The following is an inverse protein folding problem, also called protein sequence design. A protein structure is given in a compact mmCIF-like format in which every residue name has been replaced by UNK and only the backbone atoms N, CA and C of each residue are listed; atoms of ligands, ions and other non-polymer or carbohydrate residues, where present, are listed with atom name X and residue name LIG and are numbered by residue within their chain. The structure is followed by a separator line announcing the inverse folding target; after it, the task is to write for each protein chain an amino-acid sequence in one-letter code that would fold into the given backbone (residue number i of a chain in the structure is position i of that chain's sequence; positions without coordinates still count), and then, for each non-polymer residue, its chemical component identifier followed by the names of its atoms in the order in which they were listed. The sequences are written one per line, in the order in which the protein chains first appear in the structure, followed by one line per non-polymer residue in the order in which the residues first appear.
data_IF_705400809726
#
_entry.id   IF_705400809726
#
_cell.length_a   1.000
_cell.length_b   1.000
_cell.length_c   1.000
_cell.angle_alpha   90.00
_cell.angle_beta   90.00
_cell.angle_gamma   90.00
#
_symmetry.space_group_name_H-M   'P 1'
#
loop_
_entity.id
_entity.type
_entity.pdbx_description
1 polymer ?
#
# COMPACT_ATOMS: atom_id res chain seq x y z
N UNK A 1 -11.13 -29.77 47.92
CA UNK A 1 -10.69 -28.19 47.72
C UNK A 1 -10.15 -28.14 46.47
N UNK A 2 -9.63 -29.39 45.75
CA UNK A 2 -8.76 -29.45 44.10
C UNK A 2 -9.81 -28.90 43.27
N UNK A 3 -11.30 -29.74 43.43
CA UNK A 3 -12.26 -30.07 42.57
C UNK A 3 -12.75 -28.27 42.19
N UNK A 4 -13.24 -27.58 43.48
CA UNK A 4 -13.98 -26.34 43.53
C UNK A 4 -13.06 -25.55 42.91
N UNK A 5 -11.56 -25.44 43.00
CA UNK A 5 -10.69 -24.61 41.96
C UNK A 5 -10.58 -25.23 40.95
N UNK A 6 -10.73 -25.98 40.53
CA UNK A 6 -10.73 -26.31 39.02
C UNK A 6 -12.20 -26.09 38.79
N UNK A 7 -13.56 -25.92 38.87
CA UNK A 7 -14.51 -25.97 38.42
C UNK A 7 -14.72 -23.96 38.41
N UNK A 8 -14.16 -23.39 39.56
CA UNK A 8 -13.50 -21.96 39.30
C UNK A 8 -13.00 -21.53 38.39
N UNK A 9 -11.74 -21.55 37.78
CA UNK A 9 -10.92 -21.43 36.98
C UNK A 9 -11.49 -21.56 35.75
N UNK A 10 -12.56 -22.93 35.16
CA UNK A 10 -13.41 -22.79 34.47
C UNK A 10 -14.20 -22.30 33.86
N UNK A 11 -14.63 -22.08 35.16
CA UNK A 11 -15.86 -20.76 34.92
C UNK A 11 -15.32 -19.26 34.79
N UNK A 12 -14.37 -19.11 35.16
CA UNK A 12 -13.51 -17.61 35.07
C UNK A 12 -13.34 -17.60 33.12
N UNK A 13 -12.49 -18.60 33.21
CA UNK A 13 -12.47 -18.86 31.41
C UNK A 13 -13.76 -18.76 30.82
N UNK A 14 -14.61 -19.44 30.91
CA UNK A 14 -15.94 -19.65 30.16
C UNK A 14 -16.30 -18.14 30.49
N UNK A 15 -16.48 -17.39 31.52
CA UNK A 15 -17.33 -15.83 31.77
C UNK A 15 -15.76 -14.79 30.76
N UNK A 16 -14.40 -14.77 31.20
CA UNK A 16 -13.85 -14.44 30.04
C UNK A 16 -14.21 -14.03 28.43
N UNK A 17 -14.03 -15.45 28.06
CA UNK A 17 -14.40 -15.62 26.50
C UNK A 17 -15.69 -15.07 26.40
N UNK A 18 -16.65 -14.97 27.11
CA UNK A 18 -18.21 -14.42 27.02
C UNK A 18 -17.96 -12.75 26.89
N UNK A 19 -17.11 -12.32 27.72
CA UNK A 19 -16.33 -10.89 27.76
C UNK A 19 -16.32 -10.76 26.11
N UNK A 20 -15.48 -11.65 25.22
CA UNK A 20 -14.85 -11.26 24.23
C UNK A 20 -15.43 -11.28 23.03
N UNK A 21 -16.77 -11.84 22.98
CA UNK A 21 -17.90 -12.45 21.56
C UNK A 21 -18.62 -11.44 22.12
N UNK A 22 -18.80 -11.17 23.22
CA UNK A 22 -20.53 -9.82 23.31
C UNK A 22 -19.79 -8.68 23.80
N UNK A 23 -18.33 -8.60 23.52
CA UNK A 23 -18.05 -6.72 23.58
C UNK A 23 -18.14 -7.06 21.78
N UNK A 24 -18.83 -5.60 21.80
CA UNK A 24 -19.22 -5.61 20.21
C UNK A 24 -17.65 -4.66 19.76
N UNK A 25 -16.90 -3.76 20.78
CA UNK A 25 -15.53 -3.54 20.30
C UNK A 25 -14.76 -4.34 20.18
N UNK A 26 -15.01 -5.58 20.34
CA UNK A 26 -13.86 -6.61 19.45
C UNK A 26 -14.21 -6.75 18.17
N UNK A 27 -15.29 -6.73 17.50
CA UNK A 27 -15.84 -7.02 16.33
C UNK A 27 -15.75 -5.68 15.54
N UNK A 28 -15.78 -4.65 16.10
CA UNK A 28 -15.75 -3.04 15.50
C UNK A 28 -14.34 -2.97 15.39
N UNK A 29 -13.41 -3.88 16.22
CA UNK A 29 -12.01 -3.53 15.91
C UNK A 29 -11.17 -4.21 15.41
N UNK A 30 -12.26 -4.93 13.90
CA UNK A 30 -11.78 -5.34 12.57
C UNK A 30 -11.51 -4.00 11.98
N UNK A 31 -10.11 -3.57 12.26
CA UNK A 31 -9.92 -2.39 10.84
C UNK A 31 -9.71 -2.54 9.81
N UNK A 32 -10.76 -2.98 8.95
CA UNK A 32 -10.78 -3.03 7.82
C UNK A 32 -10.26 -2.15 6.98
N UNK A 33 -8.64 -2.29 6.68
CA UNK A 33 -7.52 -1.10 6.17
C UNK A 33 -8.78 -1.07 4.99
N UNK A 34 -8.94 0.22 4.39
CA UNK A 34 -9.56 0.47 3.23
C UNK A 34 -8.90 0.02 1.83
N UNK A 35 -9.89 -0.79 1.26
CA UNK A 35 -9.21 -1.61 0.10
C UNK A 35 -9.22 -0.47 -1.11
N UNK A 36 -7.49 -0.59 -1.35
CA UNK A 36 -7.32 0.01 -2.64
C UNK A 36 -7.90 -0.41 -3.67
N UNK A 37 -8.00 0.42 -4.67
CA UNK A 37 -8.49 0.49 -6.05
C UNK A 37 -7.87 -0.79 -6.53
N UNK A 38 -8.58 -1.80 -7.20
CA UNK A 38 -7.83 -2.80 -8.31
C UNK A 38 -7.29 -2.58 -9.24
N UNK A 39 -5.96 -3.67 -9.93
CA UNK A 39 -5.01 -2.81 -10.75
C UNK A 39 -5.43 -2.73 -11.85
N UNK A 40 -5.20 -1.25 -12.60
CA UNK A 40 -5.92 -1.13 -14.47
C UNK A 40 -5.40 -2.08 -14.96
N UNK A 41 -5.94 -2.33 -16.46
CA UNK A 41 -5.25 -3.56 -17.35
C UNK A 41 -3.71 -2.77 -17.64
N UNK A 42 -3.65 -1.12 -18.01
CA UNK A 42 -2.15 -1.01 -18.29
C UNK A 42 -1.30 -1.35 -16.93
N UNK A 43 -1.68 -1.21 -15.68
CA UNK A 43 -0.74 -1.44 -14.32
C UNK A 43 -0.44 -3.19 -14.98
N UNK A 44 -1.37 -3.80 -14.92
CA UNK A 44 -1.52 -5.71 -14.86
C UNK A 44 -0.18 -5.70 -16.17
N UNK A 45 -0.33 -5.33 -17.19
CA UNK A 45 0.67 -5.42 -18.03
C UNK A 45 1.93 -4.93 -17.88
N UNK A 46 2.06 -3.73 -17.07
CA UNK A 46 3.31 -3.26 -16.84
C UNK A 46 3.79 -4.14 -15.60
N UNK A 47 3.15 -4.53 -14.72
CA UNK A 47 3.95 -5.39 -13.57
C UNK A 47 4.05 -6.42 -13.90
N UNK A 48 3.39 -7.48 -14.50
CA UNK A 48 3.72 -8.56 -15.07
C UNK A 48 5.38 -9.18 -15.56
N UNK A 49 5.34 -7.65 -16.22
CA UNK A 49 7.20 -7.86 -16.60
C UNK A 49 7.85 -7.65 -15.51
N UNK A 50 7.93 -7.18 -14.45
CA UNK A 50 8.96 -7.00 -13.48
C UNK A 50 8.79 -8.52 -12.72
N UNK A 51 7.57 -9.18 -12.70
CA UNK A 51 7.57 -10.32 -11.94
C UNK A 51 8.39 -11.42 -12.18
N UNK A 52 8.09 -11.41 -14.28
CA UNK A 52 8.30 -12.25 -14.90
C UNK A 52 10.32 -12.74 -15.14
N UNK A 53 11.07 -11.16 -15.30
CA UNK A 53 12.11 -10.89 -15.08
C UNK A 53 12.99 -10.35 -14.26
N UNK A 54 12.03 -10.37 -12.83
CA UNK A 54 13.37 -9.61 -12.12
C UNK A 54 13.16 -10.59 -10.99
N UNK A 55 11.91 -11.48 -10.28
CA UNK A 55 11.54 -11.90 -9.21
C UNK A 55 11.36 -10.86 -8.15
N UNK A 56 10.96 -10.04 -8.51
CA UNK A 56 10.39 -8.47 -7.48
C UNK A 56 8.74 -8.83 -7.54
N UNK A 57 8.28 -8.60 -6.29
CA UNK A 57 6.92 -8.16 -5.74
C UNK A 57 6.81 -6.88 -5.56
N UNK A 58 5.65 -6.59 -6.31
CA UNK A 58 5.27 -5.04 -6.35
C UNK A 58 4.00 -4.76 -5.25
N UNK A 59 3.92 -4.06 -4.90
CA UNK A 59 3.24 -3.16 -4.44
C UNK A 59 2.66 -1.53 -4.71
N UNK A 60 1.49 -1.48 -4.98
CA UNK A 60 1.01 -0.18 -5.23
C UNK A 60 -0.49 0.24 -4.51
N UNK A 61 -0.20 1.48 -4.49
CA UNK A 61 -0.86 2.36 -3.49
C UNK A 61 -1.26 3.32 -4.27
N UNK A 62 -2.67 3.82 -4.38
CA UNK A 62 -3.42 5.87 -4.27
C UNK A 62 -3.29 6.35 -3.00
N UNK A 63 -3.39 7.61 -3.03
CA UNK A 63 -3.50 8.34 -1.79
C UNK A 63 -3.87 9.70 -2.39
N UNK A 64 -5.39 10.08 -1.87
CA UNK A 64 -5.59 11.01 -2.56
C UNK A 64 -6.16 12.31 -1.79
N UNK A 65 -5.93 13.95 -2.12
CA UNK A 65 -6.04 14.56 -0.89
C UNK A 65 -7.30 15.34 -1.64
N UNK A 66 -8.15 15.81 -0.41
CA UNK A 66 -9.40 16.70 0.03
C UNK A 66 -9.15 17.96 -0.69
N UNK A 67 -9.50 19.16 0.14
CA UNK A 67 -9.29 20.27 -0.47
C UNK A 67 -8.15 20.74 0.78
N UNK A 68 -8.11 20.52 1.79
CA UNK A 68 -7.45 20.69 2.53
C UNK A 68 -6.09 20.17 3.01
N UNK A 69 -5.79 19.30 2.30
CA UNK A 69 -4.50 18.69 1.91
C UNK A 69 -5.10 17.02 2.91
N UNK A 70 -6.14 16.83 3.34
CA UNK A 70 -6.00 15.98 4.03
C UNK A 70 -5.64 14.35 2.96
N UNK A 71 -5.10 12.81 3.80
CA UNK A 71 -5.38 12.05 3.23
C UNK A 71 -6.89 11.77 3.29
N UNK A 72 -7.22 11.12 2.48
CA UNK A 72 -8.82 10.45 1.94
C UNK A 72 -8.53 9.71 0.94
N UNK A 73 -8.99 8.48 0.65
CA UNK A 73 -9.25 7.51 -0.33
C UNK A 73 -10.70 7.45 -0.83
N UNK A 74 -10.73 7.76 -2.29
CA UNK A 74 -12.02 8.16 -3.31
C UNK A 74 -11.71 6.44 -4.08
N UNK A 75 -12.29 5.29 -3.54
CA UNK A 75 -11.94 3.94 -3.74
C UNK A 75 -12.67 4.27 -6.21
N UNK A 76 -14.15 5.21 -5.91
CA UNK A 76 -14.48 4.78 -7.14
C UNK A 76 -14.23 6.00 -8.27
N UNK A 77 -13.26 6.92 -7.74
CA UNK A 77 -12.88 8.02 -8.53
C UNK A 77 -11.80 8.59 -8.06
N UNK A 78 -10.67 8.00 -7.75
CA UNK A 78 -9.52 8.42 -6.86
C UNK A 78 -8.69 8.57 -8.34
N UNK A 79 -8.61 8.83 -9.21
CA UNK A 79 -7.83 8.97 -10.66
C UNK A 79 -8.71 11.12 -11.03
N UNK A 80 -9.62 11.00 -10.96
CA UNK A 80 -10.36 12.62 -10.89
C UNK A 80 -9.87 13.62 -9.95
N UNK A 81 -9.42 13.16 -9.13
CA UNK A 81 -9.16 14.23 -7.91
C UNK A 81 -7.14 14.02 -7.87
N UNK A 82 -6.94 15.04 -6.80
CA UNK A 82 -5.36 15.29 -6.45
C UNK A 82 -5.04 14.01 -6.38
N UNK A 83 -4.15 12.91 -6.52
CA UNK A 83 -3.74 12.35 -6.12
C UNK A 83 -1.84 12.02 -6.13
N UNK A 84 -1.20 10.81 -5.03
CA UNK A 84 -0.52 10.74 -5.33
C UNK A 84 -0.16 8.93 -5.67
N UNK A 85 0.50 8.76 -6.52
CA UNK A 85 0.72 7.07 -6.81
C UNK A 85 2.06 6.73 -6.31
N UNK A 86 1.89 5.33 -5.51
CA UNK A 86 2.87 4.79 -4.92
C UNK A 86 3.48 3.38 -5.68
N UNK A 87 4.74 3.39 -6.19
CA UNK A 87 4.92 2.02 -6.07
C UNK A 87 6.04 1.33 -5.46
N UNK A 88 6.13 0.40 -4.74
CA UNK A 88 6.85 -0.37 -3.75
C UNK A 88 7.53 -1.68 -4.69
N UNK A 89 8.31 -2.01 -4.77
CA UNK A 89 9.31 -2.68 -5.48
C UNK A 89 10.34 -3.29 -4.56
N UNK A 90 10.13 -4.77 -4.66
CA UNK A 90 10.50 -5.84 -3.42
C UNK A 90 11.18 -6.85 -4.10
N UNK A 91 12.07 -7.52 -3.63
CA UNK A 91 12.61 -9.15 -3.87
C UNK A 91 11.67 -10.19 -3.46
N UNK A 92 10.42 -11.00 -4.51
CA UNK A 92 10.31 -11.57 -3.64
C UNK A 92 10.37 -12.95 -2.66
N UNK A 93 11.79 -12.98 -2.54
CA UNK A 93 12.49 -13.67 -1.65
C UNK A 93 13.82 -12.77 -1.06
N UNK A 94 13.58 -12.97 -0.05
CA UNK A 94 14.01 -12.55 1.52
C UNK A 94 15.33 -12.63 1.48
N UNK A 95 16.48 -12.87 0.44
CA UNK A 95 18.03 -13.42 0.89
C UNK A 95 18.62 -12.16 0.30
N UNK A 96 18.40 -11.30 -0.58
CA UNK A 96 18.69 -9.91 -0.82
C UNK A 96 18.13 -8.59 -0.94
N UNK A 97 19.14 -7.44 -1.08
CA UNK A 97 18.56 -6.41 -1.20
C UNK A 97 18.84 -5.84 -2.39
N UNK A 98 17.00 -5.43 -2.79
CA UNK A 98 17.12 -5.29 -4.41
C UNK A 98 17.56 -3.55 -4.36
N UNK A 99 18.14 -3.30 -4.89
CA UNK A 99 18.29 -1.31 -5.19
C UNK A 99 18.09 -1.37 -6.71
N UNK A 100 17.42 -0.27 -7.03
CA UNK A 100 17.57 0.65 -8.38
C UNK A 100 18.72 1.53 -8.66
N UNK A 101 18.94 1.96 -9.80
CA UNK A 101 19.64 2.84 -10.35
C UNK A 101 18.55 4.21 -10.37
N UNK A 102 19.69 4.99 -10.10
CA UNK A 102 18.15 6.63 -10.49
C UNK A 102 17.61 6.76 -12.04
N UNK A 103 18.46 6.07 -12.94
CA UNK A 103 18.18 6.13 -14.29
C UNK A 103 17.01 5.33 -14.69
N UNK A 104 17.12 4.32 -13.54
CA UNK A 104 15.97 3.41 -13.90
C UNK A 104 14.65 3.76 -12.79
N UNK A 105 14.98 4.36 -12.04
CA UNK A 105 13.90 4.51 -11.42
C UNK A 105 12.88 5.97 -11.98
N UNK A 106 14.05 7.10 -12.47
CA UNK A 106 13.28 7.81 -13.51
C UNK A 106 12.56 7.30 -14.86
N UNK A 107 12.99 6.31 -15.44
CA UNK A 107 12.89 5.66 -16.44
C UNK A 107 11.09 5.15 -16.19
N UNK A 108 11.18 4.40 -15.35
CA UNK A 108 9.89 3.77 -14.54
C UNK A 108 9.05 4.80 -13.82
N UNK A 109 9.06 5.86 -13.34
CA UNK A 109 8.02 7.03 -13.25
C UNK A 109 7.71 7.47 -14.43
N UNK A 110 8.52 7.97 -15.21
CA UNK A 110 7.93 8.29 -16.87
C UNK A 110 7.31 7.67 -17.66
N UNK A 111 7.36 6.54 -17.65
CA UNK A 111 6.37 5.35 -17.95
C UNK A 111 4.78 4.87 -16.93
N UNK A 112 5.18 4.99 -16.07
CA UNK A 112 3.70 5.22 -15.21
C UNK A 112 3.19 6.35 -15.28
N UNK A 113 3.69 7.69 -15.18
CA UNK A 113 3.30 8.94 -15.69
C UNK A 113 2.49 8.80 -17.04
N UNK A 114 3.10 8.63 -18.19
CA UNK A 114 2.60 8.51 -19.80
C UNK A 114 2.25 7.25 -19.82
N UNK A 115 2.18 5.85 -19.59
CA UNK A 115 1.83 5.01 -20.31
C UNK A 115 0.33 4.70 -19.43
N UNK A 116 0.50 4.50 -18.03
CA UNK A 116 0.24 3.54 -16.86
C UNK A 116 -1.61 4.62 -16.70
N UNK A 117 -0.76 6.16 -16.54
CA UNK A 117 -1.76 7.23 -15.84
C UNK A 117 -2.23 7.88 -16.95
N UNK A 118 -1.42 7.63 -17.95
CA UNK A 118 -2.05 8.32 -19.12
C UNK A 118 -2.38 10.15 -19.32
N UNK A 119 -0.50 10.47 -18.24
CA UNK A 119 -1.23 11.80 -18.10
C UNK A 119 -1.47 12.37 -17.29
N UNK A 120 -2.42 11.51 -16.70
CA UNK A 120 -3.40 12.04 -16.02
C UNK A 120 -2.91 13.62 -14.92
N UNK A 121 -3.81 14.79 -15.21
CA UNK A 121 -3.46 15.84 -14.54
C UNK A 121 -3.81 16.09 -13.13
N UNK A 122 -4.32 15.02 -12.77
CA UNK A 122 -4.60 15.48 -11.21
C UNK A 122 -3.23 14.41 -10.37
N UNK A 123 -2.44 13.83 -11.18
CA UNK A 123 -1.39 13.26 -10.31
C UNK A 123 -0.25 14.59 -9.95
N UNK A 124 -0.29 14.49 -8.56
CA UNK A 124 0.89 15.15 -8.17
C UNK A 124 2.47 14.78 -7.87
N UNK A 125 2.24 13.66 -7.34
CA UNK A 125 3.31 12.61 -7.56
C UNK A 125 3.28 11.50 -7.70
N UNK A 126 4.62 10.48 -7.94
CA UNK A 126 4.69 9.36 -8.49
C UNK A 126 5.89 9.13 -6.82
N UNK A 127 5.65 8.08 -6.01
CA UNK A 127 6.47 7.75 -4.98
C UNK A 127 7.07 6.38 -5.56
N UNK A 128 8.07 5.98 -5.64
CA UNK A 128 8.19 4.34 -6.14
C UNK A 128 9.88 4.68 -4.92
N UNK A 129 9.63 3.18 -4.09
CA UNK A 129 10.53 2.25 -3.30
C UNK A 129 11.20 1.05 -3.67
N UNK A 130 12.68 0.93 -3.46
CA UNK A 130 13.16 0.08 -3.13
C UNK A 130 13.29 -0.52 -1.90
N UNK A 131 14.35 -1.53 -1.77
CA UNK A 131 14.48 -2.33 0.32
C UNK A 131 15.27 -1.30 0.85
N UNK A 132 16.13 0.31 0.08
CA UNK A 132 16.88 0.86 0.78
C UNK A 132 16.62 2.23 0.66
N UNK A 133 15.52 2.70 -0.38
CA UNK A 133 15.91 4.17 -0.85
C UNK A 133 14.26 4.73 -0.87
N UNK A 134 13.59 5.58 -0.90
CA UNK A 134 12.84 6.22 -1.18
C UNK A 134 13.30 7.34 -2.43
N UNK A 135 11.74 7.31 -3.63
CA UNK A 135 12.13 8.51 -4.66
C UNK A 135 11.05 8.66 -4.64
N UNK A 136 11.11 10.29 -5.11
CA UNK A 136 9.44 11.22 -5.14
C UNK A 136 9.95 11.49 -6.60
N UNK A 137 9.30 11.62 -7.83
CA UNK A 137 9.09 11.82 -8.81
C UNK A 137 8.12 13.23 -9.00
N UNK A 138 8.34 14.74 -8.89
CA UNK A 138 7.74 15.53 -8.95
C UNK A 138 7.02 15.66 -10.14
N UNK A 139 5.71 15.17 -10.92
CA UNK A 139 4.75 15.22 -11.79
C UNK A 139 5.51 16.79 -12.61
N UNK A 140 5.13 17.62 -11.62
CA UNK A 140 5.03 19.36 -12.69
C UNK A 140 6.52 19.63 -13.26
N UNK A 141 7.61 19.22 -12.36
CA UNK A 141 9.13 19.64 -13.04
C UNK A 141 9.61 18.32 -14.04
N UNK A 142 8.92 17.09 -13.86
CA UNK A 142 9.68 15.75 -14.43
C UNK A 142 10.96 15.31 -13.49
N UNK A 143 11.04 15.62 -12.41
CA UNK A 143 12.58 15.71 -11.38
C UNK A 143 12.10 14.54 -10.67
N UNK A 144 13.35 13.78 -10.20
CA UNK A 144 13.30 12.93 -9.62
C UNK A 144 14.14 13.24 -8.40
N UNK A 145 13.86 13.27 -6.98
CA UNK A 145 14.49 13.40 -5.40
C UNK A 145 14.21 12.26 -4.81
N UNK A 146 15.83 12.33 -4.67
CA UNK A 146 15.59 11.13 -3.71
C UNK A 146 15.65 11.58 -1.96
N UNK A 147 14.28 10.91 -1.75
CA UNK A 147 14.11 10.97 -0.48
C UNK A 147 14.92 9.95 1.06
N UNK A 148 15.08 10.94 1.97
CA UNK A 148 15.73 9.77 3.14
C UNK A 148 14.73 9.08 3.87
#
# INVERSE_FOLDING_TARGET
MRRKIIKGIIISLVVIGLCFILNPFYWLMDSSAIKQPELSIEEENYFEKFENESKISIERYYENFDSKGNDTLYINDFDKRVFDYTLALHMSNNKGLFHLEEDSVFNIANHIKKEVLKNNKYLRYIYIYDDLNKYKFINKYKYLEKAE
#
